data_IF_906662473669
#
_entry.id   IF_906662473669
#
_cell.length_a   1.000
_cell.length_b   1.000
_cell.length_c   1.000
_cell.angle_alpha   90.00
_cell.angle_beta   90.00
_cell.angle_gamma   90.00
#
_symmetry.space_group_name_H-M   'P 1'
#
loop_
_entity.id
_entity.type
_entity.pdbx_description
1 polymer ?
#
# COMPACT_ATOMS: atom_id res chain seq x y z
N UNK A 1 1.01 3.79 -25.09
CA UNK A 1 -0.15 3.28 -24.31
C UNK A 1 -0.08 3.46 -22.69
N UNK A 2 1.24 2.88 -22.36
CA UNK A 2 1.30 3.15 -20.99
C UNK A 2 1.13 4.36 -19.97
N UNK A 3 1.33 5.55 -20.61
CA UNK A 3 0.80 6.66 -19.67
C UNK A 3 -0.67 6.48 -19.53
N UNK A 4 -1.31 6.49 -20.48
CA UNK A 4 -2.77 6.43 -20.38
C UNK A 4 -3.31 5.14 -19.16
N UNK A 5 -2.64 4.08 -19.40
CA UNK A 5 -3.24 2.90 -18.25
C UNK A 5 -2.93 3.29 -16.93
N UNK A 6 -1.48 3.86 -16.43
CA UNK A 6 -0.88 4.38 -15.19
C UNK A 6 -1.99 5.71 -14.74
N UNK A 7 -2.61 6.38 -15.62
CA UNK A 7 -3.67 7.28 -15.24
C UNK A 7 -4.89 7.09 -14.92
N UNK A 8 -5.23 5.92 -15.86
CA UNK A 8 -6.58 4.89 -15.28
C UNK A 8 -6.35 4.10 -14.76
N UNK A 9 -5.49 3.19 -13.86
CA UNK A 9 -4.89 3.11 -12.45
C UNK A 9 -5.34 3.87 -11.39
N UNK A 10 -4.95 5.16 -11.83
CA UNK A 10 -4.54 6.09 -10.35
C UNK A 10 -5.75 6.48 -10.04
N UNK A 11 -6.75 7.25 -11.15
CA UNK A 11 -7.87 7.28 -11.07
C UNK A 11 -9.13 6.56 -10.66
N UNK A 12 -8.84 5.35 -11.27
CA UNK A 12 -9.70 4.29 -10.96
C UNK A 12 -9.63 3.92 -9.27
N UNK A 13 -8.43 3.58 -8.81
CA UNK A 13 -7.82 3.45 -7.24
C UNK A 13 -8.46 4.18 -6.33
N UNK A 14 -8.22 5.71 -6.76
CA UNK A 14 -8.61 7.02 -5.93
C UNK A 14 -10.46 6.96 -6.05
N UNK A 15 -11.47 6.55 -7.11
CA UNK A 15 -12.63 6.30 -7.06
C UNK A 15 -12.86 5.01 -6.34
N UNK A 16 -12.24 4.14 -6.00
CA UNK A 16 -13.19 2.80 -5.76
C UNK A 16 -12.72 2.90 -4.04
N UNK A 17 -11.55 3.54 -3.81
CA UNK A 17 -10.96 3.69 -2.55
C UNK A 17 -12.12 4.63 -1.56
N UNK A 18 -12.48 5.55 -2.51
CA UNK A 18 -13.58 6.82 -2.23
C UNK A 18 -15.09 6.33 -1.66
N UNK A 19 -14.95 4.76 -2.43
CA UNK A 19 -16.36 4.71 -2.15
C UNK A 19 -16.27 3.93 -0.59
N UNK A 20 -15.13 3.54 -0.19
CA UNK A 20 -14.94 2.39 1.45
C UNK A 20 -15.71 3.90 2.21
N UNK A 21 -15.57 5.10 2.49
CA UNK A 21 -15.94 6.28 3.39
C UNK A 21 -17.69 6.52 2.89
N UNK A 22 -18.11 6.01 1.84
CA UNK A 22 -19.91 6.13 1.99
C UNK A 22 -20.85 4.87 1.88
N UNK A 23 -21.76 5.34 2.47
CA UNK A 23 -22.97 3.74 3.04
C UNK A 23 -24.07 3.50 1.74
N UNK A 24 -23.53 4.12 0.21
CA UNK A 24 -24.25 3.94 -0.73
C UNK A 24 -24.12 2.82 -1.24
N UNK A 25 -22.97 1.58 -1.10
CA UNK A 25 -22.97 0.51 -1.23
C UNK A 25 -23.77 -0.78 -1.11
N UNK A 26 -24.33 -1.61 -2.20
CA UNK A 26 -25.03 -2.13 -1.88
C UNK A 26 -25.22 -3.53 -0.80
N UNK A 27 -25.47 -3.97 0.05
CA UNK A 27 -25.16 -4.85 1.24
C UNK A 27 -24.79 -5.80 0.73
N UNK A 28 -23.27 -6.44 0.95
CA UNK A 28 -22.66 -7.81 0.86
C UNK A 28 -23.28 -9.12 1.17
N UNK A 29 -22.68 -9.99 0.67
CA UNK A 29 -22.88 -11.30 1.87
C UNK A 29 -23.55 -10.81 3.15
N UNK A 30 -24.39 -11.70 3.50
CA UNK A 30 -25.09 -11.47 5.20
C UNK A 30 -25.46 -10.04 4.99
N UNK A 31 -26.21 -9.56 4.20
CA UNK A 31 -26.73 -8.23 4.01
C UNK A 31 -25.82 -7.17 4.62
N UNK A 32 -24.47 -7.21 4.65
CA UNK A 32 -23.52 -6.46 5.32
C UNK A 32 -23.00 -5.42 4.58
N UNK A 33 -23.65 -3.83 4.07
CA UNK A 33 -23.24 -3.16 3.23
C UNK A 33 -21.19 -2.59 4.18
N UNK A 34 -20.90 -3.20 5.10
CA UNK A 34 -19.18 -2.78 5.56
C UNK A 34 -18.54 -3.40 4.26
N UNK A 35 -19.09 -5.26 3.98
CA UNK A 35 -18.34 -5.59 3.41
C UNK A 35 -17.95 -5.20 1.92
N UNK A 36 -19.36 -4.72 1.13
CA UNK A 36 -18.93 -4.28 0.11
C UNK A 36 -17.67 -2.84 0.08
N UNK A 37 -18.30 -2.66 1.22
CA UNK A 37 -17.58 -0.80 1.66
C UNK A 37 -15.46 -1.36 1.19
N UNK A 38 -15.54 -2.15 2.54
CA UNK A 38 -13.86 -3.35 2.42
C UNK A 38 -13.84 -3.66 0.83
N UNK A 39 -14.34 -4.25 0.49
CA UNK A 39 -14.18 -4.87 -0.96
C UNK A 39 -13.47 -3.80 -2.28
N UNK A 40 -14.41 -2.94 -2.19
CA UNK A 40 -14.38 -1.62 -3.18
C UNK A 40 -13.21 -0.87 -2.33
N UNK A 41 -12.49 -0.76 -1.13
CA UNK A 41 -11.86 -0.03 -0.59
C UNK A 41 -10.42 -0.97 -1.00
N UNK A 42 -10.19 -2.35 -1.01
CA UNK A 42 -9.42 -3.16 -1.79
C UNK A 42 -8.93 -3.00 -2.63
N UNK A 43 -10.20 -3.25 -3.94
CA UNK A 43 -9.96 -2.83 -5.25
C UNK A 43 -8.94 -1.29 -5.37
N UNK A 44 -9.79 -0.51 -4.76
CA UNK A 44 -9.28 0.72 -4.74
C UNK A 44 -7.48 0.64 -4.46
N UNK A 45 -7.21 0.33 -3.10
CA UNK A 45 -5.84 0.03 -3.16
C UNK A 45 -5.14 -0.61 -4.08
N UNK A 46 -5.58 -1.86 -4.34
CA UNK A 46 -4.58 -2.67 -5.60
C UNK A 46 -4.40 -1.87 -6.92
N UNK A 47 -5.30 -0.74 -7.57
CA UNK A 47 -5.45 -0.42 -8.19
C UNK A 47 -4.16 0.76 -8.17
N UNK A 48 -4.36 1.68 -6.81
CA UNK A 48 -3.30 2.58 -6.24
C UNK A 48 -1.89 1.82 -6.44
N UNK A 49 -2.03 0.79 -5.90
CA UNK A 49 -0.61 0.15 -5.23
C UNK A 49 0.27 -0.54 -7.23
N UNK A 50 -0.97 -0.67 -7.97
CA UNK A 50 -0.02 -1.32 -9.92
C UNK A 50 0.36 0.08 -10.28
N UNK A 51 -0.44 1.07 -10.28
CA UNK A 51 -0.66 2.42 -10.95
C UNK A 51 0.90 2.97 -10.16
N UNK A 52 1.23 2.85 -8.85
CA UNK A 52 2.68 3.12 -8.27
C UNK A 52 3.68 2.20 -9.02
N UNK A 53 3.74 1.24 -9.05
CA UNK A 53 4.55 0.56 -9.23
C UNK A 53 4.95 0.29 -10.59
N UNK A 54 3.82 0.19 -11.64
CA UNK A 54 4.59 0.81 -13.07
C UNK A 54 5.17 2.06 -13.08
N UNK A 55 4.64 3.11 -12.28
CA UNK A 55 5.49 4.23 -12.08
C UNK A 55 6.97 4.14 -11.74
N UNK A 56 6.99 3.36 -11.02
CA UNK A 56 8.16 3.17 -9.65
C UNK A 56 9.30 2.44 -10.98
N UNK A 57 9.32 1.37 -11.45
CA UNK A 57 9.84 0.29 -12.14
C UNK A 57 9.91 0.63 -13.31
N UNK A 58 9.23 0.99 -13.95
CA UNK A 58 8.62 1.24 -15.61
C UNK A 58 8.23 0.09 -16.45
N UNK A 59 7.53 -1.09 -15.14
CA UNK A 59 7.95 -2.41 -15.65
C UNK A 59 5.91 -2.79 -15.27
N UNK A 60 5.31 -3.80 -16.24
CA UNK A 60 4.14 -4.33 -15.63
C UNK A 60 4.71 -5.45 -14.76
N UNK A 61 4.31 -5.27 -13.44
CA UNK A 61 4.51 -6.25 -12.19
C UNK A 61 3.65 -6.46 -11.02
N UNK A 62 4.23 -6.66 -10.07
CA UNK A 62 3.55 -6.65 -8.77
C UNK A 62 4.42 -6.90 -7.80
N UNK A 63 5.59 -7.57 -8.11
CA UNK A 63 6.71 -7.95 -7.12
C UNK A 63 7.31 -6.91 -7.00
N UNK A 64 7.63 -6.14 -6.03
CA UNK A 64 8.78 -4.73 -6.09
C UNK A 64 10.86 -5.91 -5.79
N UNK A 65 10.74 -6.82 -6.45
CA UNK A 65 12.35 -7.43 -6.17
C UNK A 65 12.94 -6.39 -6.29
N UNK A 66 14.38 -6.81 -5.46
CA UNK A 66 15.55 -5.55 -5.10
C UNK A 66 16.30 -5.45 -6.80
N UNK A 67 16.01 -6.78 -7.55
CA UNK A 67 16.87 -6.29 -8.63
C UNK A 67 16.11 -5.17 -9.75
N UNK A 68 15.08 -4.81 -9.14
CA UNK A 68 14.62 -3.65 -10.10
C UNK A 68 14.62 -2.62 -9.43
N UNK A 69 15.20 -2.12 -8.19
CA UNK A 69 15.64 -1.00 -7.01
C UNK A 69 17.03 -0.27 -7.52
N UNK A 70 16.93 0.75 -8.36
CA UNK A 70 18.15 1.63 -9.07
C UNK A 70 19.28 1.80 -7.96
N UNK A 71 18.76 1.92 -6.70
CA UNK A 71 19.69 2.40 -6.08
C UNK A 71 19.50 1.87 -4.64
N UNK A 72 19.79 0.62 -4.04
CA UNK A 72 19.15 0.09 -2.97
C UNK A 72 19.51 0.61 -1.59
N UNK A 73 20.77 0.71 -1.99
CA UNK A 73 21.31 1.47 -0.56
C UNK A 73 21.35 2.77 -0.15
N UNK A 74 20.17 3.19 -0.97
CA UNK A 74 19.81 4.51 -0.34
C UNK A 74 18.58 4.53 -0.46
N UNK A 75 17.60 3.38 -1.30
CA UNK A 75 16.60 3.36 -1.52
C UNK A 75 15.35 2.54 0.22
N UNK A 76 16.34 2.37 0.10
CA UNK A 76 15.96 0.97 1.61
C UNK A 76 15.78 2.14 2.89
N UNK A 77 16.69 3.29 3.09
CA UNK A 77 16.03 3.66 3.80
C UNK A 77 14.94 4.55 4.24
N UNK A 78 14.26 5.26 2.79
CA UNK A 78 13.57 5.59 2.14
C UNK A 78 11.84 4.30 2.51
N UNK A 79 12.57 3.17 2.16
CA UNK A 79 10.93 2.93 2.07
C UNK A 79 11.24 2.29 3.69
N UNK A 80 11.79 2.07 4.64
CA UNK A 80 11.62 1.64 5.65
C UNK A 80 11.07 3.03 6.55
N UNK A 81 11.70 4.02 6.33
CA UNK A 81 10.83 5.09 6.45
C UNK A 81 9.45 5.42 6.30
N UNK A 82 9.05 5.23 5.42
CA UNK A 82 7.54 5.65 4.77
C UNK A 82 6.65 4.14 5.35
N UNK A 83 7.41 3.03 6.14
CA UNK A 83 7.14 1.89 6.68
C UNK A 83 6.66 2.33 7.94
N UNK A 84 7.61 2.98 9.00
CA UNK A 84 7.39 3.55 9.90
C UNK A 84 6.21 4.27 10.18
N UNK A 85 6.33 5.64 8.85
CA UNK A 85 5.39 6.65 9.15
C UNK A 85 3.34 5.89 8.90
N UNK A 86 3.92 5.04 7.77
CA UNK A 86 2.57 4.02 7.66
C UNK A 86 2.42 3.32 9.04
N UNK A 87 3.30 2.93 9.83
CA UNK A 87 2.77 2.40 11.07
C UNK A 87 2.49 3.02 11.98
N UNK A 88 2.55 4.72 12.13
CA UNK A 88 2.84 5.78 12.95
C UNK A 88 0.74 6.29 12.71
N UNK A 89 0.56 6.07 11.40
CA UNK A 89 -1.29 6.11 10.72
C UNK A 89 -1.29 5.76 11.11
N UNK A 90 -1.28 4.03 11.35
CA UNK A 90 -1.97 2.80 11.94
C UNK A 90 -2.08 3.04 13.07
N UNK A 91 -1.27 3.12 14.22
CA UNK A 91 -1.31 3.72 15.66
C UNK A 91 -2.74 4.99 15.83
N UNK A 92 -2.15 6.14 15.20
CA UNK A 92 -2.92 7.14 15.43
C UNK A 92 -4.83 6.72 14.60
N UNK A 93 -4.60 6.08 13.90
CA UNK A 93 -6.35 5.83 13.17
C UNK A 93 -6.86 4.52 14.44
N UNK A 94 -6.07 3.99 15.33
CA UNK A 94 -7.04 3.14 16.57
C UNK A 94 -6.86 3.28 17.51
N UNK A 95 -5.98 4.62 18.27
CA UNK A 95 -5.68 5.36 19.46
C UNK A 95 -6.44 6.51 19.70
N UNK A 96 -6.58 7.19 18.49
CA UNK A 96 -7.02 8.52 18.54
C UNK A 96 -8.63 9.29 17.75
N UNK A 97 -9.42 10.13 17.89
CA UNK A 97 -10.21 10.21 17.59
C UNK A 97 -10.59 10.10 15.66
N UNK A 98 -9.04 9.94 15.29
CA UNK A 98 -8.67 9.65 13.70
C UNK A 98 -9.92 8.83 13.44
N UNK A 99 -9.93 8.00 14.05
CA UNK A 99 -10.72 6.47 13.83
C UNK A 99 -12.12 6.04 13.51
N UNK A 100 -13.14 7.55 13.91
CA UNK A 100 -13.67 7.75 13.67
C UNK A 100 -14.11 7.78 12.08
N UNK A 101 -13.46 8.41 12.12
CA UNK A 101 -13.66 9.19 10.20
C UNK A 101 -13.11 8.10 8.99
N UNK A 102 -11.95 6.54 9.36
CA UNK A 102 -11.78 5.89 8.94
C UNK A 102 -12.82 4.87 8.95
N UNK A 103 -12.37 4.01 7.52
CA UNK A 103 -13.46 2.65 7.54
C UNK A 103 -12.81 1.81 8.92
N UNK A 104 -13.98 1.12 9.50
CA UNK A 104 -13.38 -0.01 10.54
C UNK A 104 -12.36 -0.73 10.48
N UNK A 105 -12.13 -1.37 8.68
CA UNK A 105 -10.86 -1.68 9.51
C UNK A 105 -9.40 -1.17 8.67
N UNK A 106 -9.89 -0.11 8.58
CA UNK A 106 -8.74 0.87 7.94
C UNK A 106 -7.63 0.25 8.70
N UNK A 107 -7.41 0.43 9.95
CA UNK A 107 -6.51 1.04 11.09
C UNK A 107 -5.33 -0.36 10.90
N UNK A 108 -6.13 -1.57 10.75
CA UNK A 108 -5.39 -3.03 10.96
C UNK A 108 -5.15 -3.35 9.31
N UNK A 109 -5.33 -2.94 8.21
CA UNK A 109 -5.36 -2.75 7.32
C UNK A 109 -3.64 -1.78 6.95
N UNK A 110 -3.36 -0.83 7.27
CA UNK A 110 -2.78 0.14 7.36
C UNK A 110 -1.23 -0.16 7.94
N UNK A 111 -1.80 -1.29 9.48
CA UNK A 111 -0.81 -1.87 9.72
C UNK A 111 -0.04 -3.11 9.43
N UNK A 112 -0.99 -3.73 8.40
CA UNK A 112 -0.21 -4.84 7.74
C UNK A 112 0.37 -4.03 6.49
N UNK A 113 0.35 -3.05 5.91
CA UNK A 113 1.00 -1.90 4.79
C UNK A 113 1.98 -1.91 5.57
N UNK A 114 2.12 -1.47 6.47
CA UNK A 114 3.20 -0.32 7.31
C UNK A 114 4.14 -1.52 7.61
N UNK A 115 3.81 -2.54 7.98
CA UNK A 115 4.63 -4.20 8.44
C UNK A 115 5.37 -4.80 6.99
N UNK A 116 4.38 -4.49 6.13
CA UNK A 116 5.16 -5.34 5.01
C UNK A 116 6.19 -4.37 4.09
N UNK A 117 5.53 -3.16 3.97
CA UNK A 117 6.96 -1.97 3.86
C UNK A 117 8.06 -1.92 4.52
N UNK A 118 8.12 -1.67 5.79
CA UNK A 118 8.89 -1.90 6.88
C UNK A 118 9.97 -3.30 6.32
N UNK A 119 9.03 -4.48 6.42
CA UNK A 119 9.70 -6.09 5.69
C UNK A 119 10.83 -5.66 4.75
N UNK A 120 9.93 -5.16 3.55
CA UNK A 120 10.76 -5.21 2.18
C UNK A 120 12.29 -4.15 2.42
N UNK A 121 11.83 -2.86 3.50
CA UNK A 121 13.10 -1.84 3.31
C UNK A 121 14.08 -2.64 4.41
N UNK A 122 13.58 -3.58 5.17
CA UNK A 122 14.82 -4.32 6.35
C UNK A 122 15.29 -5.61 5.53
N UNK A 123 14.65 -6.04 4.95
CA UNK A 123 15.30 -6.74 3.63
C UNK A 123 16.42 -6.18 2.56
N UNK A 124 15.90 -5.33 1.85
CA UNK A 124 16.90 -4.48 1.10
C UNK A 124 18.29 -4.17 2.10
N UNK A 125 17.90 -3.77 3.17
CA UNK A 125 19.13 -3.16 4.14
C UNK A 125 20.46 -4.09 4.14
N UNK A 126 19.25 -6.11 4.57
CA UNK A 126 20.05 -6.39 5.35
C UNK A 126 20.87 -7.42 3.68
N UNK A 127 20.28 -6.94 2.29
CA UNK A 127 21.47 -7.58 1.29
C UNK A 127 22.29 -6.50 0.68
N UNK A 128 22.47 -5.19 1.62
CA UNK A 128 22.94 -4.44 0.54
C UNK A 128 24.03 -3.88 1.62
N UNK A 129 23.35 -3.26 2.70
CA UNK A 129 24.74 -2.79 3.77
C UNK A 129 24.68 -3.83 4.76
N UNK A 130 23.93 -4.89 5.05
CA UNK A 130 23.55 -5.69 6.13
C UNK A 130 24.65 -7.02 5.99
N UNK A 131 24.16 -8.03 7.09
CA UNK A 131 25.23 -9.18 7.21
C UNK A 131 25.21 -9.96 5.96
N UNK A 132 23.85 -9.90 5.44
CA UNK A 132 23.79 -10.66 4.07
C UNK A 132 23.82 -10.64 2.65
N UNK A 133 24.74 -9.20 2.71
CA UNK A 133 25.69 -9.12 1.30
C UNK A 133 26.42 -10.13 1.16
N UNK A 134 26.32 -10.41 -0.39
CA UNK A 134 26.85 -11.14 -1.08
C UNK A 134 28.55 -10.31 -1.24
N UNK A 135 29.56 -11.54 -0.76
CA UNK A 135 31.12 -10.90 -0.89
C UNK A 135 31.53 -11.06 -2.26
N UNK A 136 31.44 -10.14 -3.12
CA UNK A 136 32.49 -10.16 -4.08
C UNK A 136 33.73 -10.40 -4.01
#
# INVERSE_FOLDING_TARGET
>A
MERKRKVILFVGGLVFLSFSFFDFLPAGPWLDASFSRGISGLIGLSLLYLSWYEHAFDVFGVVPSIDLWERPESTWKVVLAVGVLVLGFAWTSGNTSLGNMLPKPAGILLMLIGLLIAYTGIYAYLITDGPLKEEE
#
